data_IF_346031562081
#
_entry.id   IF_346031562081
#
_cell.length_a   1.000
_cell.length_b   1.000
_cell.length_c   1.000
_cell.angle_alpha   90.00
_cell.angle_beta   90.00
_cell.angle_gamma   90.00
#
_symmetry.space_group_name_H-M   'P 1'
#
loop_
_entity.id
_entity.type
_entity.pdbx_description
1 polymer ?
2 non-polymer ?
3 non-polymer ?
#
# COMPACT_ATOMS: atom_id res chain seq x y z
N UNK A 31 -27.38 -1.63 -16.05
CA UNK A 31 -26.30 -2.49 -16.64
C UNK A 31 -25.66 -3.46 -15.64
N UNK A 32 -24.68 -4.23 -16.13
CA UNK A 32 -23.77 -5.06 -15.30
C UNK A 32 -23.09 -4.25 -14.14
N UNK A 33 -22.58 -4.96 -13.13
CA UNK A 33 -21.79 -4.34 -12.05
C UNK A 33 -20.34 -4.85 -12.07
N UNK A 34 -19.44 -4.11 -11.42
CA UNK A 34 -18.02 -4.47 -11.37
C UNK A 34 -17.38 -4.13 -10.03
N UNK A 35 -16.27 -4.81 -9.74
CA UNK A 35 -15.48 -4.55 -8.54
C UNK A 35 -14.60 -3.33 -8.76
N UNK A 36 -14.21 -2.67 -7.67
CA UNK A 36 -13.24 -1.57 -7.72
C UNK A 36 -12.00 -2.01 -8.50
N UNK A 37 -11.52 -3.23 -8.22
CA UNK A 37 -10.38 -3.80 -8.93
C UNK A 37 -10.52 -3.62 -10.44
N UNK A 38 -11.63 -4.10 -10.99
CA UNK A 38 -11.85 -4.06 -12.43
C UNK A 38 -12.09 -2.63 -12.89
N UNK A 39 -12.75 -1.85 -12.03
CA UNK A 39 -13.06 -0.45 -12.30
C UNK A 39 -11.80 0.37 -12.56
N UNK A 40 -10.90 0.43 -11.59
CA UNK A 40 -9.63 1.14 -11.78
C UNK A 40 -8.73 0.47 -12.81
N UNK A 41 -9.29 -0.46 -13.58
CA UNK A 41 -8.59 -1.05 -14.71
C UNK A 41 -7.71 -2.26 -14.42
N UNK A 42 -7.97 -2.93 -13.29
CA UNK A 42 -7.32 -4.21 -12.99
C UNK A 42 -5.86 -4.17 -12.58
N UNK A 43 -5.17 -5.28 -12.81
CA UNK A 43 -3.82 -5.52 -12.28
C UNK A 43 -2.77 -4.48 -12.63
N UNK A 44 -2.68 -4.11 -13.90
CA UNK A 44 -1.64 -3.18 -14.35
C UNK A 44 -1.69 -1.91 -13.52
N UNK A 45 -2.90 -1.50 -13.16
CA UNK A 45 -3.09 -0.35 -12.29
C UNK A 45 -2.29 -0.51 -11.00
N UNK A 46 -2.50 -1.65 -10.33
CA UNK A 46 -1.87 -1.93 -9.04
C UNK A 46 -0.40 -2.21 -9.18
N UNK A 47 -0.03 -2.84 -10.29
CA UNK A 47 1.36 -3.06 -10.62
C UNK A 47 2.08 -1.72 -10.69
N UNK A 48 1.40 -0.73 -11.30
CA UNK A 48 1.92 0.62 -11.47
C UNK A 48 1.97 1.38 -10.16
N UNK A 49 0.93 1.22 -9.34
CA UNK A 49 0.84 1.94 -8.08
C UNK A 49 2.00 1.62 -7.14
N UNK A 50 2.33 0.34 -7.04
CA UNK A 50 3.38 -0.14 -6.14
C UNK A 50 4.76 0.24 -6.64
N UNK A 51 4.90 0.27 -7.97
CA UNK A 51 6.13 0.67 -8.63
C UNK A 51 6.53 2.07 -8.19
N UNK A 52 5.74 3.07 -8.61
CA UNK A 52 5.96 4.50 -8.30
C UNK A 52 6.03 4.78 -6.81
N UNK A 53 5.58 3.80 -6.03
CA UNK A 53 5.60 3.89 -4.60
C UNK A 53 6.98 3.54 -4.10
N UNK A 54 7.39 2.30 -4.33
CA UNK A 54 8.69 1.85 -3.87
C UNK A 54 9.83 2.63 -4.49
N UNK A 55 9.64 3.08 -5.72
CA UNK A 55 10.57 4.02 -6.35
C UNK A 55 10.93 5.17 -5.39
N UNK A 56 9.89 5.80 -4.83
CA UNK A 56 10.07 6.90 -3.87
C UNK A 56 10.59 6.41 -2.53
N UNK A 57 10.16 5.21 -2.13
CA UNK A 57 10.63 4.58 -0.90
C UNK A 57 12.15 4.34 -0.98
N UNK A 58 12.60 3.85 -2.15
CA UNK A 58 14.03 3.73 -2.47
C UNK A 58 14.77 5.05 -2.24
N UNK A 59 14.22 6.13 -2.79
CA UNK A 59 14.79 7.48 -2.65
C UNK A 59 14.72 8.07 -1.23
N UNK A 60 13.94 7.44 -0.34
CA UNK A 60 13.78 7.92 1.05
C UNK A 60 14.79 7.22 1.96
N UNK A 61 15.59 8.03 2.71
CA UNK A 61 16.60 7.47 3.64
C UNK A 61 15.96 6.60 4.75
N UNK A 62 15.11 7.21 5.59
CA UNK A 62 14.48 6.49 6.72
C UNK A 62 13.81 5.17 6.33
N UNK A 63 13.25 5.15 5.11
CA UNK A 63 12.46 4.00 4.66
C UNK A 63 13.31 2.93 3.92
N UNK A 64 14.45 3.36 3.37
CA UNK A 64 15.38 2.42 2.74
C UNK A 64 15.95 1.44 3.82
N UNK A 65 16.56 2.01 4.94
CA UNK A 65 16.81 1.37 6.26
C UNK A 65 15.68 0.45 6.77
N UNK A 66 14.44 1.00 6.79
CA UNK A 66 13.25 0.27 7.30
C UNK A 66 13.21 -1.20 6.88
N UNK A 67 13.69 -1.46 5.67
CA UNK A 67 13.75 -2.81 5.15
C UNK A 67 15.20 -3.27 5.12
N UNK A 68 15.49 -4.44 5.74
CA UNK A 68 16.87 -4.98 5.82
C UNK A 68 17.47 -5.38 4.46
N UNK A 69 18.77 -5.07 4.29
CA UNK A 69 19.56 -5.45 3.09
C UNK A 69 19.10 -4.75 1.79
N UNK A 70 19.04 -5.54 0.72
CA UNK A 70 18.69 -5.05 -0.62
C UNK A 70 17.83 -6.09 -1.33
N UNK A 71 17.64 -5.89 -2.65
CA UNK A 71 16.81 -6.78 -3.49
C UNK A 71 15.44 -6.96 -2.83
N UNK A 72 14.92 -5.83 -2.35
CA UNK A 72 13.67 -5.77 -1.60
C UNK A 72 12.50 -5.42 -2.55
N UNK A 73 12.70 -5.78 -3.83
CA UNK A 73 11.64 -5.81 -4.87
C UNK A 73 10.51 -6.84 -4.72
N UNK A 74 10.71 -7.91 -3.84
CA UNK A 74 9.63 -8.89 -3.54
C UNK A 74 8.57 -8.30 -2.59
N UNK A 75 9.03 -7.45 -1.66
CA UNK A 75 8.15 -6.65 -0.80
C UNK A 75 7.16 -5.86 -1.65
N UNK A 76 7.66 -5.26 -2.74
CA UNK A 76 6.81 -4.59 -3.74
C UNK A 76 5.71 -5.52 -4.25
N UNK A 77 6.07 -6.78 -4.53
CA UNK A 77 5.13 -7.79 -5.02
C UNK A 77 4.01 -8.05 -4.03
N UNK A 78 4.37 -8.09 -2.74
CA UNK A 78 3.40 -8.37 -1.70
C UNK A 78 2.29 -7.33 -1.64
N UNK A 79 2.67 -6.07 -1.41
CA UNK A 79 1.72 -4.96 -1.38
C UNK A 79 0.81 -5.07 -2.60
N UNK A 80 1.44 -5.06 -3.77
CA UNK A 80 0.79 -5.29 -5.04
C UNK A 80 -0.28 -6.38 -4.97
N UNK A 81 0.09 -7.56 -4.49
CA UNK A 81 -0.81 -8.72 -4.46
C UNK A 81 -1.92 -8.55 -3.45
N UNK A 82 -1.57 -7.89 -2.35
CA UNK A 82 -2.51 -7.58 -1.28
C UNK A 82 -3.59 -6.65 -1.79
N UNK A 83 -3.17 -5.49 -2.29
CA UNK A 83 -4.09 -4.48 -2.78
C UNK A 83 -4.95 -5.00 -3.91
N UNK A 84 -4.35 -5.81 -4.78
CA UNK A 84 -5.12 -6.48 -5.80
C UNK A 84 -6.25 -7.22 -5.13
N UNK A 85 -5.91 -7.97 -4.09
CA UNK A 85 -6.87 -8.80 -3.36
C UNK A 85 -7.94 -7.96 -2.65
N UNK A 86 -7.51 -6.89 -1.98
CA UNK A 86 -8.41 -6.04 -1.20
C UNK A 86 -9.54 -5.42 -2.02
N UNK A 87 -9.21 -4.96 -3.22
CA UNK A 87 -10.19 -4.25 -4.02
C UNK A 87 -11.06 -5.20 -4.86
N UNK A 88 -10.97 -6.49 -4.55
CA UNK A 88 -11.82 -7.50 -5.20
C UNK A 88 -11.12 -8.26 -6.32
N UNK A 89 -9.79 -8.25 -6.29
CA UNK A 89 -9.02 -8.96 -7.32
C UNK A 89 -8.76 -10.40 -6.93
N UNK A 90 -7.80 -11.05 -7.62
CA UNK A 90 -7.24 -12.38 -7.30
C UNK A 90 -6.92 -12.57 -5.81
N UNK A 91 -7.32 -13.72 -5.25
CA UNK A 91 -6.99 -14.09 -3.87
C UNK A 91 -5.50 -14.43 -3.72
N UNK A 92 -4.77 -14.26 -4.83
CA UNK A 92 -3.36 -14.62 -4.90
C UNK A 92 -2.59 -14.38 -3.61
N UNK A 93 -2.78 -13.20 -3.01
CA UNK A 93 -1.99 -12.82 -1.84
C UNK A 93 -2.10 -13.86 -0.72
N UNK A 94 -3.33 -14.25 -0.40
CA UNK A 94 -3.59 -15.25 0.63
C UNK A 94 -2.86 -16.54 0.30
N UNK A 95 -3.07 -17.02 -0.92
CA UNK A 95 -2.53 -18.30 -1.34
C UNK A 95 -0.99 -18.36 -1.40
N UNK A 96 -0.33 -17.38 -0.80
CA UNK A 96 1.12 -17.36 -0.75
C UNK A 96 1.58 -16.82 0.59
N UNK A 97 0.76 -15.93 1.15
CA UNK A 97 1.11 -15.23 2.37
C UNK A 97 0.04 -15.43 3.44
N UNK A 98 -1.01 -16.18 3.08
CA UNK A 98 -2.07 -16.57 4.02
C UNK A 98 -3.04 -15.46 4.35
N UNK A 99 -3.90 -15.71 5.34
CA UNK A 99 -4.77 -14.67 5.88
C UNK A 99 -3.94 -13.48 6.32
N UNK A 100 -4.27 -12.29 5.79
CA UNK A 100 -3.50 -11.06 6.02
C UNK A 100 -3.60 -10.55 7.46
N UNK A 101 -2.59 -10.85 8.27
CA UNK A 101 -2.54 -10.29 9.62
C UNK A 101 -1.59 -9.10 9.56
N UNK A 102 -2.20 -7.93 9.42
CA UNK A 102 -1.50 -6.73 8.98
C UNK A 102 -0.51 -6.20 10.02
N UNK A 103 -1.00 -5.80 11.19
CA UNK A 103 -0.12 -5.26 12.22
C UNK A 103 0.71 -6.34 12.91
N UNK A 104 0.36 -7.62 12.69
CA UNK A 104 1.28 -8.69 13.05
C UNK A 104 2.56 -8.45 12.27
N UNK A 105 2.43 -8.51 10.95
CA UNK A 105 3.55 -8.33 10.04
C UNK A 105 4.16 -6.93 10.10
N UNK A 106 3.54 -6.06 10.89
CA UNK A 106 4.05 -4.71 11.10
C UNK A 106 4.59 -4.49 12.52
N UNK A 107 4.29 -5.42 13.43
CA UNK A 107 4.83 -5.39 14.81
C UNK A 107 6.38 -5.40 14.84
N UNK A 108 7.02 -6.19 13.94
CA UNK A 108 8.48 -6.17 13.88
C UNK A 108 9.08 -4.76 13.82
N UNK A 109 8.31 -3.79 13.34
CA UNK A 109 8.87 -2.50 12.95
C UNK A 109 8.50 -1.31 13.83
N UNK A 110 9.46 -0.41 13.99
CA UNK A 110 9.25 0.79 14.78
C UNK A 110 8.59 1.82 13.87
N UNK A 111 7.25 1.79 13.84
CA UNK A 111 6.44 2.65 12.96
C UNK A 111 5.82 3.79 13.75
N UNK A 112 6.27 5.01 13.47
CA UNK A 112 5.73 6.21 14.12
C UNK A 112 5.13 7.20 13.13
N UNK A 113 4.92 8.44 13.57
CA UNK A 113 4.38 9.49 12.70
C UNK A 113 5.32 9.71 11.54
N UNK A 114 6.49 10.29 11.82
CA UNK A 114 7.50 10.55 10.79
C UNK A 114 7.49 9.44 9.74
N UNK A 115 7.41 8.20 10.21
CA UNK A 115 7.39 7.02 9.34
C UNK A 115 6.19 7.05 8.41
N UNK A 116 5.01 6.84 8.99
CA UNK A 116 3.75 6.86 8.26
C UNK A 116 3.66 8.06 7.32
N UNK A 117 3.92 9.26 7.85
CA UNK A 117 3.88 10.46 7.05
C UNK A 117 4.71 10.32 5.77
N UNK A 118 5.90 9.74 5.88
CA UNK A 118 6.76 9.56 4.71
C UNK A 118 6.21 8.49 3.77
N UNK A 119 5.66 7.42 4.34
CA UNK A 119 4.98 6.38 3.57
C UNK A 119 3.90 7.01 2.74
N UNK A 120 3.03 7.77 3.40
CA UNK A 120 1.89 8.41 2.77
C UNK A 120 2.28 9.38 1.67
N UNK A 121 3.41 10.05 1.85
CA UNK A 121 3.88 11.00 0.85
C UNK A 121 4.29 10.26 -0.43
N UNK A 122 4.78 9.04 -0.27
CA UNK A 122 5.11 8.20 -1.40
C UNK A 122 3.86 7.58 -2.00
N UNK A 123 2.85 7.36 -1.16
CA UNK A 123 1.57 6.85 -1.63
C UNK A 123 0.77 7.91 -2.33
N UNK A 124 0.79 9.14 -1.82
CA UNK A 124 0.14 10.29 -2.48
C UNK A 124 0.70 10.43 -3.88
N UNK A 125 2.02 10.57 -3.96
CA UNK A 125 2.73 10.61 -5.23
C UNK A 125 2.32 9.46 -6.16
N UNK A 126 2.26 8.25 -5.62
CA UNK A 126 1.95 7.05 -6.39
C UNK A 126 0.55 7.07 -6.98
N UNK A 127 -0.37 7.75 -6.30
CA UNK A 127 -1.77 7.75 -6.69
C UNK A 127 -2.04 8.77 -7.79
N UNK A 128 -1.40 9.94 -7.69
CA UNK A 128 -1.58 11.03 -8.66
C UNK A 128 -1.13 10.59 -10.05
N UNK A 129 -0.14 9.69 -10.08
CA UNK A 129 0.42 9.12 -11.30
C UNK A 129 -0.58 8.23 -12.04
N UNK A 130 -1.48 7.62 -11.28
CA UNK A 130 -2.55 6.82 -11.89
C UNK A 130 -3.58 7.73 -12.51
N UNK A 131 -3.69 8.95 -11.97
CA UNK A 131 -4.62 9.94 -12.49
C UNK A 131 -5.98 9.28 -12.68
N UNK A 132 -6.58 8.95 -11.50
CA UNK A 132 -7.92 8.39 -11.50
C UNK A 132 -8.95 9.51 -11.45
N UNK A 133 -10.19 9.20 -11.86
CA UNK A 133 -11.37 10.04 -11.61
C UNK A 133 -11.41 10.33 -10.12
N UNK A 134 -11.86 11.52 -9.74
CA UNK A 134 -11.88 11.89 -8.33
C UNK A 134 -12.60 10.89 -7.42
N UNK A 135 -13.70 10.29 -7.90
CA UNK A 135 -14.49 9.38 -7.07
C UNK A 135 -13.72 8.13 -6.65
N UNK A 136 -13.06 7.51 -7.62
CA UNK A 136 -12.31 6.30 -7.36
C UNK A 136 -11.06 6.65 -6.58
N UNK A 137 -10.30 7.61 -7.11
CA UNK A 137 -9.11 8.09 -6.44
C UNK A 137 -9.40 8.38 -4.97
N UNK A 138 -10.55 8.99 -4.70
CA UNK A 138 -10.92 9.37 -3.36
C UNK A 138 -11.11 8.14 -2.49
N UNK A 139 -11.54 7.05 -3.10
CA UNK A 139 -11.87 5.83 -2.38
C UNK A 139 -10.61 5.04 -2.09
N UNK A 140 -9.78 4.88 -3.11
CA UNK A 140 -8.50 4.24 -2.94
C UNK A 140 -7.64 4.97 -1.91
N UNK A 141 -7.43 6.27 -2.10
CA UNK A 141 -6.53 7.04 -1.24
C UNK A 141 -6.98 7.05 0.20
N UNK A 142 -8.29 7.14 0.41
CA UNK A 142 -8.83 7.22 1.75
C UNK A 142 -8.58 5.96 2.55
N UNK A 143 -8.74 4.80 1.93
CA UNK A 143 -8.39 3.56 2.60
C UNK A 143 -6.94 3.58 3.08
N UNK A 144 -6.03 3.88 2.16
CA UNK A 144 -4.60 3.92 2.43
C UNK A 144 -4.20 5.00 3.43
N UNK A 145 -5.01 6.04 3.54
CA UNK A 145 -4.78 7.08 4.54
C UNK A 145 -5.07 6.56 5.94
N UNK A 146 -6.23 5.92 6.09
CA UNK A 146 -6.59 5.22 7.31
C UNK A 146 -5.57 4.12 7.58
N UNK A 147 -5.43 3.21 6.63
CA UNK A 147 -4.63 2.00 6.82
C UNK A 147 -3.23 2.28 7.32
N UNK A 148 -2.71 3.46 7.02
CA UNK A 148 -1.36 3.84 7.44
C UNK A 148 -1.38 4.55 8.78
N UNK A 149 -2.48 5.23 9.07
CA UNK A 149 -2.67 5.85 10.36
C UNK A 149 -3.00 4.78 11.36
N UNK A 150 -3.69 3.73 10.90
CA UNK A 150 -4.04 2.60 11.74
C UNK A 150 -2.79 1.81 12.13
N UNK A 151 -1.88 1.67 11.19
CA UNK A 151 -0.74 0.76 11.31
C UNK A 151 0.25 1.19 12.37
N UNK A 152 0.27 2.48 12.67
CA UNK A 152 1.22 3.04 13.63
C UNK A 152 1.09 2.37 15.00
N UNK A 153 2.22 1.89 15.52
CA UNK A 153 2.23 1.06 16.73
C UNK A 153 2.83 1.70 18.01
N UNK A 154 3.68 2.72 17.86
CA UNK A 154 4.18 3.52 19.01
C UNK A 154 3.05 4.36 19.67
N UNK A 155 3.20 4.74 20.97
CA UNK A 155 2.08 5.38 21.71
C UNK A 155 1.72 6.83 21.29
N UNK A 156 1.92 7.18 20.01
CA UNK A 156 1.70 8.55 19.52
C UNK A 156 0.26 9.01 19.23
N UNK A 157 -0.61 8.10 18.79
CA UNK A 157 -1.93 8.49 18.26
C UNK A 157 -3.11 8.75 19.25
N UNK A 158 -4.20 9.34 18.74
CA UNK A 158 -5.46 9.47 19.47
C UNK A 158 -6.55 8.47 19.07
N UNK A 159 -6.45 7.27 19.66
CA UNK A 159 -7.53 6.25 19.74
C UNK A 159 -7.09 5.10 20.70
X LIG B 1 5.15 -5.11 5.12
X LIG B 1 6.44 -0.61 6.35
X LIG B 1 1.87 0.77 5.92
X LIG B 1 0.88 -3.38 3.59
X LIG B 1 5.85 -4.03 5.60
X LIG B 1 7.17 -4.10 6.19
X LIG B 1 7.52 -2.84 6.54
X LIG B 1 6.44 -1.97 6.17
X LIG B 1 8.83 -2.31 7.20
X LIG B 1 7.97 -5.43 6.35
X LIG B 1 8.66 -5.84 5.04
X LIG B 1 8.12 -7.11 4.42
X LIG B 1 8.57 -7.47 3.29
X LIG B 1 7.23 -7.76 5.06
X LIG B 1 5.31 0.15 6.43
X LIG B 1 5.20 1.47 7.01
X LIG B 1 3.93 1.84 6.90
X LIG B 1 3.20 0.78 6.24
X LIG B 1 6.35 2.29 7.65
X LIG B 1 3.35 3.19 7.38
X LIG B 1 2.46 3.23 8.38
X LIG B 1 1.22 -0.22 5.21
X LIG B 1 -0.14 -0.16 4.72
X LIG B 1 -0.41 -1.30 4.09
X LIG B 1 0.78 -2.13 4.14
X LIG B 1 -1.12 1.02 4.91
X LIG B 1 -1.73 -1.70 3.41
X LIG B 1 -2.01 -1.24 2.18
X LIG B 1 1.91 -4.25 3.81
X LIG B 1 1.94 -5.62 3.37
X LIG B 1 3.29 -6.17 3.85
X LIG B 1 3.92 -5.06 4.53
X LIG B 1 0.84 -6.36 2.57
X LIG B 1 3.88 -7.60 3.66
X LIG B 1 3.23 -8.63 4.58
X LIG B 1 3.59 -10.03 4.13
X LIG B 1 4.60 -10.57 4.62
X LIG B 1 2.85 -10.59 3.29
X LIG B 1 5.43 -2.72 5.60
X LIG B 1 4.08 -0.24 5.95
X LIG B 1 1.76 -1.44 4.82
X LIG B 1 3.08 -3.96 4.48
X LIG B 1 3.63 -2.06 5.20
X LIG C 1 5.05 -2.79 2.31
X LIG C 1 5.81 -1.99 2.88
X LIG C 1 3.84 -2.48 2.34
X LIG C 1 5.56 -4.03 1.62
#
# INVERSE_FOLDING_TARGET
MVRVPRERSGTRSALGEASTYPVGAMTSQHDDQMTFYEAVGGEETFTRLARRFFEGVAADPVLRPMFPEEDLGPAEERLRLFLMQYWGGPETYSERRGHPRLRMRHEPYRIGAEERDRFLTHMRAAVDDLALPAHLEQQLWEYLVYAAYAMVNVPEDAQPPMVQ
HEM CHA CHB CHC CHD C1A C2A C3A C4A CMA CAA CBA CGA O1A O2A C1B C2B C3B C4B CMB CAB CBB C1C C2C C3C C4C CMC CAC CBC C1D C2D C3D C4D CMD CAD CBD CGD O1D O2D NA NB NC ND FE
ACT C O OXT CH3
#
